data_IF_377519153691
#
_entry.id   IF_377519153691
#
_cell.length_a   1.000
_cell.length_b   1.000
_cell.length_c   1.000
_cell.angle_alpha   90.00
_cell.angle_beta   90.00
_cell.angle_gamma   90.00
#
_symmetry.space_group_name_H-M   'P 1'
#
loop_
_entity.id
_entity.type
_entity.pdbx_description
1 polymer ?
#
# COMPACT_ATOMS: atom_id res chain seq x y z
N UNK A 1 -16.29 12.70 2.10
CA UNK A 1 -15.77 12.17 2.55
C UNK A 1 -15.33 10.79 2.32
N UNK A 2 -14.15 10.25 2.14
CA UNK A 2 -13.53 9.29 1.36
C UNK A 2 -13.55 7.87 2.51
N UNK A 3 -13.84 7.01 1.81
CA UNK A 3 -13.56 5.39 2.62
C UNK A 3 -12.86 5.17 1.98
N UNK A 4 -11.60 5.06 2.35
CA UNK A 4 -9.98 4.43 1.61
C UNK A 4 -10.42 2.74 1.51
N UNK A 5 -11.25 1.62 2.39
CA UNK A 5 -11.07 0.48 2.15
C UNK A 5 -12.36 0.10 1.18
N UNK A 6 -13.54 0.87 1.16
CA UNK A 6 -14.59 0.85 -0.07
C UNK A 6 -13.54 1.48 -1.52
N UNK A 7 -12.45 1.68 -1.59
CA UNK A 7 -11.62 2.36 -2.54
C UNK A 7 -10.92 1.28 -3.13
N UNK A 8 -10.10 0.70 -1.88
CA UNK A 8 -8.68 -0.57 -2.29
C UNK A 8 -9.67 -2.14 -2.55
N UNK A 9 -11.09 -2.11 -2.09
CA UNK A 9 -11.58 -3.81 -2.02
C UNK A 9 -12.52 -3.51 -3.39
N UNK A 10 -12.26 -1.83 -4.29
CA UNK A 10 -13.23 -2.14 -5.28
C UNK A 10 -13.13 -2.91 -6.23
N UNK A 11 -14.04 -3.85 -7.08
CA UNK A 11 -13.77 -4.91 -7.71
C UNK A 11 -13.39 -4.30 -9.46
N UNK A 12 -14.00 -2.96 -9.69
CA UNK A 12 -14.06 -2.55 -10.77
C UNK A 12 -12.41 -2.16 -11.09
N UNK A 13 -11.62 -1.33 -10.12
CA UNK A 13 -10.36 -1.48 -9.83
C UNK A 13 -9.18 -2.29 -9.56
N UNK A 14 -9.95 -3.54 -9.26
CA UNK A 14 -8.62 -4.31 -8.29
C UNK A 14 -9.36 -5.64 -8.73
N UNK A 15 -8.56 -6.40 -9.79
CA UNK A 15 -8.70 -7.62 -10.04
C UNK A 15 -8.67 -8.66 -8.60
N UNK A 16 -10.18 -9.47 -8.50
CA UNK A 16 -9.98 -10.45 -6.93
C UNK A 16 -9.30 -9.42 -5.74
N UNK A 17 -9.95 -8.34 -5.60
CA UNK A 17 -9.99 -7.47 -4.30
C UNK A 17 -9.60 -8.07 -3.32
N UNK A 18 -9.91 -9.36 -2.55
CA UNK A 18 -10.16 -9.94 -1.46
C UNK A 18 -9.32 -10.87 -1.50
N UNK A 19 -7.95 -11.61 -2.19
CA UNK A 19 -6.86 -11.96 -2.24
C UNK A 19 -5.72 -11.49 -2.07
N UNK A 20 -5.38 -11.74 -1.16
CA UNK A 20 -3.98 -11.01 -0.65
C UNK A 20 -2.61 -11.44 -2.23
N UNK A 21 -2.35 -10.53 -2.87
CA UNK A 21 -1.79 -10.85 -4.02
C UNK A 21 -0.47 -9.77 -4.39
N UNK A 22 0.37 -9.71 -3.73
CA UNK A 22 1.58 -9.27 -3.45
C UNK A 22 1.90 -8.50 -4.66
N UNK A 23 1.89 -9.52 -5.90
CA UNK A 23 2.12 -9.41 -7.39
C UNK A 23 1.34 -8.20 -8.34
N UNK A 24 0.30 -7.78 -7.24
CA UNK A 24 -0.83 -7.03 -8.24
C UNK A 24 -0.13 -5.60 -8.45
N UNK A 25 0.55 -5.13 -7.60
CA UNK A 25 2.00 -3.68 -7.67
C UNK A 25 3.11 -4.02 -8.47
N UNK A 26 2.99 -5.13 -9.32
CA UNK A 26 4.41 -5.31 -10.40
C UNK A 26 4.08 -4.12 -11.43
N UNK A 27 5.35 -3.58 -11.69
CA UNK A 27 5.43 -2.57 -12.95
C UNK A 27 4.55 -1.45 -12.43
N UNK A 28 3.68 -1.27 -11.81
CA UNK A 28 2.40 -0.53 -11.49
C UNK A 28 3.85 0.93 -10.51
N UNK A 29 3.31 2.06 -11.03
CA UNK A 29 3.81 3.03 -10.85
C UNK A 29 2.83 3.55 -9.40
N UNK A 30 2.88 3.38 -8.15
CA UNK A 30 2.53 4.07 -6.86
C UNK A 30 2.74 5.00 -6.48
N UNK A 31 2.52 6.17 -7.84
CA UNK A 31 2.88 7.82 -7.17
C UNK A 31 1.61 8.30 -5.78
N UNK A 32 2.30 9.30 -5.65
CA UNK A 32 1.89 10.25 -4.32
C UNK A 32 0.59 10.65 -4.48
N UNK A 33 0.26 10.74 -6.09
CA UNK A 33 -1.07 11.44 -6.54
C UNK A 33 -1.77 10.66 -7.26
N UNK A 34 -1.28 9.43 -6.71
CA UNK A 34 -2.50 8.41 -7.20
C UNK A 34 -4.17 8.55 -6.55
N UNK A 35 -5.02 8.42 -6.87
CA UNK A 35 -6.32 8.39 -5.55
C UNK A 35 -6.64 6.59 -5.73
N UNK A 36 -5.96 5.88 -6.16
CA UNK A 36 -6.15 4.53 -5.75
C UNK A 36 -5.82 3.74 -5.10
N UNK A 37 -4.74 3.78 -4.75
CA UNK A 37 -3.88 3.47 -3.30
C UNK A 37 -3.57 4.23 -2.62
N UNK A 38 -4.06 4.39 -0.89
CA UNK A 38 -4.78 5.77 -0.35
C UNK A 38 -3.88 5.22 1.29
N UNK A 39 -3.52 4.29 1.22
CA UNK A 39 -2.86 3.78 2.19
C UNK A 39 -1.94 4.78 3.72
N UNK A 40 -1.65 5.88 3.27
CA UNK A 40 -0.88 7.13 3.64
C UNK A 40 -1.97 8.28 3.54
N UNK A 41 -3.14 8.38 2.83
CA UNK A 41 -3.47 9.50 2.71
C UNK A 41 -3.60 9.58 1.59
N UNK A 42 -3.63 11.25 1.38
CA UNK A 42 -3.96 11.92 -0.21
C UNK A 42 -3.38 13.73 0.08
N UNK A 43 -2.61 14.28 -1.21
CA UNK A 43 -2.77 15.30 -1.34
C UNK A 43 -1.99 16.15 -0.08
N UNK A 44 -2.22 17.79 0.32
CA UNK A 44 -0.95 18.17 0.93
C UNK A 44 -1.38 17.71 2.66
N UNK A 45 -2.07 16.76 3.05
CA UNK A 45 -2.34 15.84 4.33
C UNK A 45 -1.57 14.78 4.22
N UNK A 46 -0.98 14.32 3.29
CA UNK A 46 -0.25 13.06 3.07
C UNK A 46 0.67 12.98 4.40
N UNK A 47 0.29 11.54 4.68
CA UNK A 47 1.39 10.97 6.11
C UNK A 47 3.00 11.32 5.51
N UNK A 48 3.36 12.40 6.31
CA UNK A 48 4.72 12.74 6.42
C UNK A 48 5.79 11.56 6.88
N UNK A 49 4.90 9.95 7.68
CA UNK A 49 5.86 9.42 7.61
C UNK A 49 5.91 7.90 6.63
N UNK A 50 5.69 8.81 5.69
CA UNK A 50 5.28 7.38 4.00
C UNK A 50 6.36 6.17 4.39
N UNK A 51 7.59 7.70 3.76
CA UNK A 51 8.67 6.78 2.95
C UNK A 51 9.59 6.19 4.24
N UNK A 52 9.77 6.91 5.52
CA UNK A 52 10.21 5.94 6.64
C UNK A 52 9.81 4.92 7.09
N UNK A 53 8.09 4.70 7.30
CA UNK A 53 7.65 3.58 7.45
C UNK A 53 7.97 2.52 6.67
N UNK A 54 8.14 3.00 5.06
CA UNK A 54 8.07 1.84 4.19
C UNK A 54 9.55 1.70 4.20
N UNK A 55 10.22 2.04 4.80
CA UNK A 55 12.12 1.45 5.10
C UNK A 55 11.79 1.09 6.47
N UNK A 56 11.12 1.34 7.36
CA UNK A 56 10.69 0.34 8.65
C UNK A 56 10.23 -0.64 8.37
N UNK A 57 9.26 -0.94 8.11
CA UNK A 57 8.69 -2.16 7.38
C UNK A 57 9.51 -3.38 6.94
N UNK A 58 10.00 -2.58 5.52
CA UNK A 58 10.38 -3.26 4.82
C UNK A 58 12.10 -3.72 5.72
N UNK A 59 12.86 -3.39 6.66
CA UNK A 59 13.82 -3.66 7.59
C UNK A 59 13.31 -4.80 8.42
N UNK A 60 11.84 -4.61 8.67
CA UNK A 60 11.71 -5.85 10.05
C UNK A 60 11.05 -6.53 9.26
N UNK A 61 10.61 -6.95 8.04
CA UNK A 61 10.08 -8.21 7.42
C UNK A 61 11.40 -8.69 6.83
N UNK A 62 12.37 -8.04 6.72
CA UNK A 62 13.41 -8.82 5.93
C UNK A 62 14.06 -9.22 7.52
N UNK A 63 14.33 -9.16 8.39
CA UNK A 63 14.72 -9.21 9.71
C UNK A 63 13.95 -10.37 10.16
N UNK A 64 13.06 -10.26 10.15
CA UNK A 64 11.48 -11.18 10.40
C UNK A 64 11.58 -12.87 9.42
N UNK A 65 11.91 -12.49 8.14
CA UNK A 65 11.92 -14.00 7.27
C UNK A 65 13.39 -14.31 7.75
N UNK A 66 14.53 -13.65 7.90
CA UNK A 66 15.78 -14.13 7.45
C UNK A 66 16.29 -14.61 8.96
N UNK A 67 15.79 -14.38 9.76
CA UNK A 67 16.01 -14.85 11.67
C UNK A 67 14.94 -15.88 12.10
N UNK A 68 13.90 -15.55 11.50
CA UNK A 68 12.84 -16.49 11.85
C UNK A 68 11.91 -17.51 10.84
N UNK A 69 11.82 -18.97 11.56
CA UNK A 69 11.22 -19.52 10.76
C UNK A 69 9.73 -20.41 11.93
#
# INVERSE_FOLDING_TARGET
>A
MVCPPAVHLNPAKYEDPLTFNPWRWDGQEINRATRHFMAFGGGIRFCVGTEFTKVQMATFLHCLVTKYS
#
